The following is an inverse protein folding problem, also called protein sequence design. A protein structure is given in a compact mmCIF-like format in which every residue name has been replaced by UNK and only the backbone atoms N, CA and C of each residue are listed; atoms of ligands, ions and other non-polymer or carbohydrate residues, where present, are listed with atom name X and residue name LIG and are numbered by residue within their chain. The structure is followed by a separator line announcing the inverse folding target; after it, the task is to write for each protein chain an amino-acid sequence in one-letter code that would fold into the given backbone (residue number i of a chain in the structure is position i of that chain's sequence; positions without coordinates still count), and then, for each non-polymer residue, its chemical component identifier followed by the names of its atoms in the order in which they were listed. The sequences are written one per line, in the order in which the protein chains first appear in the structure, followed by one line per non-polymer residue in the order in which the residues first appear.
data_IF_009176789635
#
_entry.id   IF_009176789635
#
_cell.length_a   1.000
_cell.length_b   1.000
_cell.length_c   1.000
_cell.angle_alpha   90.00
_cell.angle_beta   90.00
_cell.angle_gamma   90.00
#
_symmetry.space_group_name_H-M   'P 1'
#
loop_
_entity.id
_entity.type
_entity.pdbx_description
1 polymer ?
#
# COMPACT_ATOMS: atom_id res chain seq x y z
N UNK A 1 -1.34 21.50 2.08
CA UNK A 1 -0.06 20.70 1.16
C UNK A 1 -0.81 19.78 0.42
N UNK A 2 -0.57 19.17 -0.24
CA UNK A 2 -1.16 18.84 -1.24
C UNK A 2 -0.87 16.80 -1.42
N UNK A 3 -2.13 16.47 -2.21
CA UNK A 3 -1.89 14.95 -1.78
C UNK A 3 -0.62 14.13 -2.39
N UNK A 4 0.18 15.02 -3.33
CA UNK A 4 1.23 14.36 -3.77
C UNK A 4 2.47 14.40 -2.88
N UNK A 5 2.48 15.21 -2.33
CA UNK A 5 3.26 15.91 -1.26
C UNK A 5 3.16 14.70 -0.04
N UNK A 6 1.93 14.60 0.25
CA UNK A 6 1.61 13.50 1.59
C UNK A 6 2.09 12.05 1.22
N UNK A 7 1.92 11.77 -0.22
CA UNK A 7 1.48 10.61 -0.44
C UNK A 7 3.30 10.09 -0.83
N UNK A 8 4.57 11.10 -0.87
CA UNK A 8 5.36 11.21 -1.18
C UNK A 8 6.67 10.81 0.56
N UNK A 9 5.80 11.31 0.81
CA UNK A 9 5.90 11.89 2.64
C UNK A 9 5.67 10.24 3.13
N UNK A 10 4.14 9.21 3.12
CA UNK A 10 3.83 7.98 3.03
C UNK A 10 4.91 7.36 2.45
N UNK A 11 5.80 7.25 1.18
CA UNK A 11 6.40 6.44 1.00
C UNK A 11 7.60 6.00 1.58
N UNK A 12 8.29 7.36 1.86
CA UNK A 12 9.48 7.24 2.41
C UNK A 12 9.53 6.50 4.20
N UNK A 13 8.21 6.82 5.02
CA UNK A 13 8.07 6.40 5.62
C UNK A 13 7.08 6.38 6.10
N UNK A 14 6.26 4.65 5.82
CA UNK A 14 5.10 4.19 5.74
C UNK A 14 4.71 4.01 7.27
N UNK A 15 5.25 3.09 8.00
CA UNK A 15 5.45 2.97 9.40
C UNK A 15 5.08 4.28 10.34
N UNK A 16 5.47 5.18 9.82
CA UNK A 16 5.33 6.60 10.47
C UNK A 16 4.36 7.00 10.54
N UNK A 17 3.19 6.82 9.60
CA UNK A 17 1.72 7.12 9.21
C UNK A 17 0.73 6.14 9.58
N UNK A 18 1.14 4.68 9.28
CA UNK A 18 0.27 4.19 9.26
C UNK A 18 0.71 2.61 10.84
N UNK A 19 -0.06 2.33 11.33
CA UNK A 19 0.51 1.46 12.81
C UNK A 19 0.48 0.06 11.88
N UNK A 20 -0.14 -0.45 11.15
CA UNK A 20 -0.15 -1.42 10.47
C UNK A 20 -0.54 -1.49 9.19
N UNK A 21 0.58 -2.69 8.35
CA UNK A 21 0.08 -1.95 6.63
C UNK A 21 -1.18 -2.29 6.56
N UNK A 22 -2.39 -3.12 7.12
CA UNK A 22 -3.85 -3.04 6.81
C UNK A 22 -4.24 -1.77 6.81
N UNK A 23 -3.77 -1.24 7.62
CA UNK A 23 -4.34 0.56 7.50
C UNK A 23 -4.52 1.17 6.53
N UNK A 24 -3.32 0.96 5.65
CA UNK A 24 -2.94 1.55 4.48
C UNK A 24 -4.17 1.25 3.59
N UNK A 25 -5.09 0.13 3.47
CA UNK A 25 -6.20 -0.64 2.61
C UNK A 25 -7.66 0.53 3.01
N UNK A 26 -7.64 1.17 4.64
CA UNK A 26 -8.74 1.80 5.16
C UNK A 26 -8.34 3.33 4.37
N UNK A 27 -7.22 3.53 4.07
CA UNK A 27 -7.34 5.39 4.01
C UNK A 27 -8.26 5.45 2.70
N UNK A 28 -8.88 6.12 2.49
CA UNK A 28 -9.56 6.16 1.66
C UNK A 28 -8.94 7.61 0.64
N UNK A 29 -8.16 8.25 1.03
CA UNK A 29 -7.54 9.33 0.42
C UNK A 29 -6.60 8.45 -0.78
N UNK A 30 -6.42 7.28 -1.08
CA UNK A 30 -5.31 6.76 -2.06
C UNK A 30 -6.65 5.48 -2.68
N UNK A 31 -6.60 5.75 -3.59
CA UNK A 31 -6.66 4.25 -5.07
C UNK A 31 -5.91 3.42 -4.82
N UNK A 32 -6.04 2.28 -5.23
CA UNK A 32 -5.48 1.05 -5.13
C UNK A 32 -4.30 0.66 -5.93
N UNK A 33 -4.08 1.76 -6.81
CA UNK A 33 -2.84 1.84 -7.14
C UNK A 33 -1.89 2.75 -6.77
N UNK A 34 -2.38 3.76 -5.79
CA UNK A 34 -1.54 4.50 -4.73
C UNK A 34 -1.27 3.39 -3.90
N UNK A 35 -2.07 2.66 -3.40
CA UNK A 35 -2.06 1.59 -2.52
C UNK A 35 -0.76 0.80 -2.33
N UNK A 36 -0.98 0.55 -3.43
CA UNK A 36 0.29 -0.32 -4.04
C UNK A 36 1.30 0.03 -3.56
N UNK A 37 1.47 1.33 -4.24
CA UNK A 37 3.33 2.08 -4.27
C UNK A 37 3.30 2.01 -2.83
N UNK A 38 2.56 2.46 -2.21
CA UNK A 38 2.89 2.59 -0.44
C UNK A 38 3.28 1.49 -0.03
N UNK A 39 2.60 0.38 -0.24
CA UNK A 39 2.93 -1.24 0.49
C UNK A 39 4.23 -1.60 0.24
N UNK A 40 4.31 -1.32 -1.46
CA UNK A 40 5.98 -1.94 -1.86
C UNK A 40 7.09 -0.76 -1.61
N UNK A 41 6.86 0.04 -1.31
CA UNK A 41 7.95 0.85 -0.63
C UNK A 41 7.59 0.33 0.98
N UNK A 42 7.13 0.38 1.58
CA UNK A 42 7.07 -0.58 3.34
C UNK A 42 7.90 -1.90 3.01
N UNK A 43 7.64 -2.32 2.05
CA UNK A 43 8.10 -4.00 2.23
C UNK A 43 9.88 -3.52 1.80
N UNK A 44 10.37 -2.51 0.88
CA UNK A 44 11.29 -2.88 0.75
C UNK A 44 12.06 -1.96 1.85
N UNK A 45 11.31 -1.51 3.16
CA UNK A 45 12.04 -1.01 4.40
C UNK A 45 12.14 -1.76 5.33
N UNK A 46 11.38 -2.99 5.15
CA UNK A 46 11.24 -4.05 6.23
C UNK A 46 12.60 -4.91 6.37
N UNK A 47 12.72 -5.35 7.26
CA UNK A 47 13.79 -6.30 7.53
C UNK A 47 13.22 -7.45 8.27
N UNK A 48 12.35 -7.20 8.48
CA UNK A 48 11.71 -8.64 9.06
C UNK A 48 11.06 -9.31 8.12
N UNK A 49 11.11 -10.51 8.02
CA UNK A 49 10.84 -11.73 7.00
C UNK A 49 9.33 -11.99 7.55
N UNK A 50 8.72 -12.02 8.70
CA UNK A 50 7.27 -12.29 9.17
C UNK A 50 6.54 -10.67 8.66
N UNK A 51 7.04 -9.90 8.97
CA UNK A 51 6.72 -8.68 8.57
C UNK A 51 6.44 -8.21 6.81
N UNK A 52 7.59 -8.79 6.37
CA UNK A 52 7.49 -8.87 4.56
C UNK A 52 6.47 -9.56 4.24
N UNK A 53 6.46 -10.49 4.83
CA UNK A 53 5.15 -11.71 4.55
C UNK A 53 3.96 -11.30 4.65
N UNK A 54 3.45 -10.31 5.92
CA UNK A 54 2.49 -9.92 6.01
C UNK A 54 2.03 -8.25 5.08
N UNK A 55 3.41 -8.23 5.02
CA UNK A 55 3.13 -6.82 3.37
C UNK A 55 2.95 -7.50 2.44
N UNK A 56 3.41 -8.54 1.97
CA UNK A 56 3.35 -8.94 0.78
C UNK A 56 1.66 -9.91 0.42
N UNK A 57 1.09 -10.52 1.60
CA UNK A 57 0.22 -11.00 1.73
C UNK A 57 -1.21 -9.96 1.34
N UNK A 58 -1.10 -8.55 2.09
CA UNK A 58 -1.99 -7.25 1.57
C UNK A 58 -1.64 -6.53 -0.02
N UNK A 59 -0.09 -6.24 -0.07
CA UNK A 59 0.17 -6.46 -1.76
C UNK A 59 -0.25 -7.05 -2.86
N UNK A 60 -0.71 -8.84 -2.31
CA UNK A 60 -1.30 -9.23 -3.25
C UNK A 60 -2.69 -9.51 -3.29
N UNK A 61 -3.53 -8.86 -2.18
CA UNK A 61 -5.18 -8.67 -2.09
C UNK A 61 -5.51 -7.42 -3.30
N UNK A 62 -4.56 -5.94 -2.83
CA UNK A 62 -4.26 -5.37 -3.46
C UNK A 62 -4.38 -5.59 -5.12
N UNK A 63 -3.28 -6.28 -5.55
CA UNK A 63 -3.11 -6.77 -7.19
C UNK A 63 -4.40 -7.23 -7.39
N UNK A 64 -4.93 -8.09 -6.56
CA UNK A 64 -6.32 -8.65 -6.89
C UNK A 64 -7.22 -7.99 -7.52
N UNK A 65 -7.37 -6.88 -6.89
CA UNK A 65 -8.38 -6.23 -6.86
C UNK A 65 -8.49 -5.42 -7.93
N UNK A 66 -7.44 -5.08 -8.19
CA UNK A 66 -6.70 -4.10 -10.09
C UNK A 66 -7.17 -5.00 -10.47
N UNK A 67 -6.67 -6.10 -10.74
CA UNK A 67 -6.96 -6.80 -12.23
C UNK A 67 -8.45 -7.13 -11.93
N UNK A 68 -9.09 -7.57 -10.98
CA UNK A 68 -10.88 -7.82 -11.16
C UNK A 68 -11.69 -6.53 -11.70
N UNK A 69 -10.99 -5.41 -11.33
CA UNK A 69 -11.35 -3.78 -11.92
C UNK A 69 -11.11 -4.01 -13.18
N UNK A 70 -10.58 -4.39 -13.55
CA UNK A 70 -9.73 -4.18 -15.52
C UNK A 70 -10.79 -5.18 -16.02
N UNK A 71 -10.63 -6.54 -15.25
CA UNK A 71 -11.53 -7.62 -15.83
C UNK A 71 -13.53 -7.15 -15.38
N UNK A 72 -13.68 -6.52 -14.84
CA UNK A 72 -15.05 -5.79 -14.55
C UNK A 72 -15.49 -4.96 -15.75
N UNK A 73 -14.44 -3.97 -16.18
CA UNK A 73 -14.50 -3.02 -16.93
C UNK A 73 -14.58 -3.63 -18.62
N UNK A 74 -14.34 -4.53 -19.04
CA UNK A 74 -14.64 -5.23 -20.09
C UNK A 74 -16.06 -6.05 -20.43
#
# INVERSE_FOLDING_TARGET
MSKKKLFEDIRQNPGRIYRMPADVLRDRRFGDVERLQILRAWRDQLEDAVDVATVNAIIAEVERRLCTTDHAAE
#
